data_IF_527565612344
#
_entry.id   IF_527565612344
#
_cell.length_a   1.000
_cell.length_b   1.000
_cell.length_c   1.000
_cell.angle_alpha   90.00
_cell.angle_beta   90.00
_cell.angle_gamma   90.00
#
_symmetry.space_group_name_H-M   'P 1'
#
loop_
_entity.id
_entity.type
_entity.pdbx_description
1 polymer ?
#
# COMPACT_ATOMS: atom_id res chain seq x y z
N UNK A 1 -17.27 -25.67 -27.82
CA UNK A 1 -18.30 -25.02 -26.73
C UNK A 1 -17.54 -25.46 -25.15
N UNK A 2 -17.41 -26.60 -25.01
CA UNK A 2 -17.01 -26.87 -24.04
C UNK A 2 -15.48 -25.85 -23.35
N UNK A 3 -14.27 -25.65 -24.08
CA UNK A 3 -13.50 -24.80 -24.00
C UNK A 3 -13.77 -23.29 -23.36
N UNK A 4 -14.51 -23.10 -23.84
CA UNK A 4 -15.46 -21.43 -23.77
C UNK A 4 -16.05 -21.48 -22.26
N UNK A 5 -16.25 -22.39 -22.07
CA UNK A 5 -17.33 -22.52 -20.43
C UNK A 5 -16.18 -22.48 -19.53
N UNK A 6 -15.40 -23.58 -18.99
CA UNK A 6 -13.94 -23.94 -18.53
C UNK A 6 -13.16 -22.66 -18.05
N UNK A 7 -13.01 -21.83 -19.34
CA UNK A 7 -12.41 -20.57 -19.26
C UNK A 7 -13.06 -19.87 -18.24
N UNK A 8 -14.63 -19.61 -18.58
CA UNK A 8 -15.49 -18.34 -17.80
C UNK A 8 -15.88 -19.11 -16.63
N UNK A 9 -15.77 -20.57 -16.39
CA UNK A 9 -15.38 -21.03 -15.06
C UNK A 9 -14.22 -20.48 -14.14
N UNK A 10 -13.04 -20.65 -15.10
CA UNK A 10 -11.51 -20.82 -14.06
C UNK A 10 -11.75 -19.00 -13.35
N UNK A 11 -12.14 -18.12 -14.92
CA UNK A 11 -12.11 -16.99 -14.66
C UNK A 11 -13.31 -16.17 -13.42
N UNK A 12 -14.25 -16.90 -13.40
CA UNK A 12 -15.03 -16.39 -12.02
C UNK A 12 -14.44 -17.21 -10.78
N UNK A 13 -13.69 -18.37 -10.45
CA UNK A 13 -12.16 -18.44 -9.70
C UNK A 13 -11.56 -17.38 -9.15
N UNK A 14 -11.17 -16.76 -10.17
CA UNK A 14 -9.68 -16.28 -9.74
C UNK A 14 -10.52 -14.84 -9.31
N UNK A 15 -11.47 -14.14 -9.95
CA UNK A 15 -12.25 -13.41 -9.30
C UNK A 15 -12.90 -13.23 -8.18
N UNK A 16 -13.36 -14.78 -7.73
CA UNK A 16 -13.99 -14.90 -6.42
C UNK A 16 -12.72 -14.68 -5.32
N UNK A 17 -11.37 -15.47 -5.65
CA UNK A 17 -10.69 -15.58 -4.75
C UNK A 17 -9.71 -14.17 -4.65
N UNK A 18 -9.59 -12.95 -5.75
CA UNK A 18 -9.42 -11.98 -5.27
C UNK A 18 -9.96 -11.08 -4.16
N UNK A 19 -11.50 -11.50 -4.87
CA UNK A 19 -12.83 -10.87 -3.97
C UNK A 19 -12.14 -11.02 -2.72
N UNK A 20 -11.91 -12.38 -2.33
CA UNK A 20 -11.92 -12.89 -1.20
C UNK A 20 -10.77 -12.44 -0.45
N UNK A 21 -9.33 -12.14 -0.98
CA UNK A 21 -7.89 -11.60 -0.68
C UNK A 21 -8.68 -10.20 -0.38
N UNK A 22 -9.04 -9.30 -0.90
CA UNK A 22 -9.96 -8.16 -0.73
C UNK A 22 -10.17 -7.70 0.62
N UNK A 23 -11.27 -8.86 0.56
CA UNK A 23 -11.67 -8.69 2.21
C UNK A 23 -11.18 -8.70 2.81
N UNK A 24 -9.90 -9.91 3.06
CA UNK A 24 -8.84 -10.38 4.09
C UNK A 24 -7.82 -8.65 4.18
N UNK A 25 -7.65 -8.25 3.19
CA UNK A 25 -6.85 -7.14 3.48
C UNK A 25 -7.67 -5.81 3.86
N UNK A 26 -9.22 -5.66 3.64
CA UNK A 26 -10.30 -4.87 4.14
C UNK A 26 -10.02 -5.20 5.69
N UNK A 27 -10.20 -6.11 6.26
CA UNK A 27 -9.98 -6.58 7.86
C UNK A 27 -8.73 -6.51 8.15
N UNK A 28 -7.33 -6.93 7.58
CA UNK A 28 -6.26 -6.10 8.46
C UNK A 28 -6.36 -4.73 8.31
N UNK A 29 -6.57 -4.28 7.29
CA UNK A 29 -6.43 -2.89 7.41
C UNK A 29 -7.21 -2.37 8.51
N UNK A 30 -8.40 -2.81 8.88
CA UNK A 30 -9.16 -2.10 10.25
C UNK A 30 -8.31 -2.52 11.61
N UNK A 31 -7.96 -3.76 11.45
CA UNK A 31 -7.18 -4.33 12.30
C UNK A 31 -6.09 -3.27 12.96
N UNK A 32 -4.93 -3.07 12.07
CA UNK A 32 -4.07 -1.83 11.35
C UNK A 32 -4.44 -0.51 12.02
N UNK A 33 -5.73 -0.24 11.88
CA UNK A 33 -6.12 1.07 12.58
C UNK A 33 -6.67 1.29 13.70
N UNK A 34 -6.93 0.34 14.40
CA UNK A 34 -7.12 -0.08 15.59
C UNK A 34 -5.79 -0.09 16.84
N UNK A 35 -5.17 -0.79 15.90
CA UNK A 35 -3.67 -0.86 16.44
C UNK A 35 -2.68 0.27 16.58
N UNK A 36 -2.84 1.31 15.44
CA UNK A 36 -2.36 2.30 15.62
C UNK A 36 -2.93 3.21 16.72
N UNK A 37 -4.36 3.59 16.48
CA UNK A 37 -5.11 4.15 18.17
C UNK A 37 -4.63 3.86 19.33
N UNK A 38 -4.55 2.36 19.59
CA UNK A 38 -3.82 1.90 20.79
C UNK A 38 -2.87 2.07 21.06
N UNK A 39 -1.79 2.27 19.93
CA UNK A 39 -0.21 2.33 20.37
C UNK A 39 -0.23 1.33 20.27
N UNK A 40 0.48 0.21 19.74
CA UNK A 40 0.61 -1.16 20.20
C UNK A 40 1.19 -1.40 18.09
N UNK A 41 2.66 -0.73 18.60
CA UNK A 41 3.62 -1.39 17.37
C UNK A 41 3.66 -2.36 17.02
N UNK A 42 3.50 -3.53 17.65
CA UNK A 42 3.77 -4.63 17.05
C UNK A 42 2.76 -5.34 16.28
N UNK A 43 1.31 -5.05 16.52
CA UNK A 43 0.40 -5.36 15.69
C UNK A 43 0.27 -4.58 14.69
N UNK A 44 0.83 -3.19 14.88
CA UNK A 44 1.22 -2.57 13.41
C UNK A 44 2.00 -3.58 12.59
N UNK A 45 2.78 -3.74 13.14
CA UNK A 45 4.27 -4.67 11.98
C UNK A 45 3.59 -6.06 11.75
N UNK A 46 2.50 -6.43 12.63
CA UNK A 46 1.98 -8.29 12.19
C UNK A 46 1.12 -7.69 11.04
N UNK A 47 0.00 -7.08 11.34
CA UNK A 47 -0.31 -6.31 9.81
C UNK A 47 -0.34 -5.82 8.58
N UNK A 48 0.86 -5.19 8.88
CA UNK A 48 1.61 -4.87 8.00
C UNK A 48 2.22 -5.78 6.95
N UNK A 49 3.04 -6.97 7.53
CA UNK A 49 3.27 -8.03 6.96
C UNK A 49 2.42 -9.13 6.11
N UNK A 50 0.97 -8.93 6.95
CA UNK A 50 0.16 -9.74 6.76
C UNK A 50 -0.53 -9.39 5.38
N UNK A 51 -0.61 -7.70 5.41
CA UNK A 51 -0.82 -6.93 3.84
C UNK A 51 0.13 -7.45 2.91
N UNK A 52 1.12 -7.56 3.21
CA UNK A 52 2.48 -7.67 1.91
C UNK A 52 2.26 -9.06 1.43
N UNK A 53 2.11 -10.28 2.41
CA UNK A 53 1.46 -11.31 1.53
C UNK A 53 0.31 -11.04 0.94
N UNK A 54 -0.82 -10.79 1.93
CA UNK A 54 -2.16 -10.98 0.92
C UNK A 54 -2.18 -10.16 -0.62
N UNK A 55 -1.27 -9.14 -0.53
CA UNK A 55 -0.92 -8.21 -1.76
C UNK A 55 0.01 -8.86 -2.89
N UNK A 56 0.77 -10.16 -2.35
CA UNK A 56 1.46 -10.96 -3.48
C UNK A 56 0.99 -11.86 -3.40
N UNK A 57 -0.45 -12.19 -2.56
CA UNK A 57 -0.85 -13.42 -3.73
C UNK A 57 -2.27 -13.00 -4.49
N UNK A 58 -2.56 -11.42 -4.29
CA UNK A 58 -3.35 -10.96 -5.06
C UNK A 58 -2.42 -10.82 -6.57
N UNK A 59 -1.27 -10.26 -6.60
CA UNK A 59 -0.78 -10.27 -7.95
C UNK A 59 -0.26 -11.11 -8.28
N UNK A 60 -0.32 -12.92 -7.68
CA UNK A 60 -0.49 -14.17 -8.02
C UNK A 60 -1.79 -14.28 -9.07
N UNK A 61 -3.03 -14.26 -8.49
CA UNK A 61 -3.84 -14.43 -8.89
C UNK A 61 -4.65 -13.31 -10.69
N UNK A 62 -3.65 -12.03 -10.59
CA UNK A 62 -3.98 -11.46 -11.35
C UNK A 62 -3.19 -11.57 -12.50
N UNK A 63 -1.95 -12.30 -11.82
CA UNK A 63 -1.07 -12.74 -13.68
C UNK A 63 -1.43 -14.17 -13.80
N UNK A 64 -2.25 -14.91 -13.22
CA UNK A 64 -3.46 -15.49 -13.47
C UNK A 64 -4.34 -15.71 -14.24
N UNK A 65 -5.10 -14.44 -14.04
CA UNK A 65 -6.26 -13.65 -15.00
C UNK A 65 -5.40 -13.39 -16.34
N UNK A 66 -4.19 -12.64 -16.42
CA UNK A 66 -3.74 -12.27 -17.05
C UNK A 66 -3.16 -13.02 -18.23
N UNK A 67 -2.55 -14.12 -17.41
CA UNK A 67 -2.09 -15.61 -18.44
C UNK A 67 -3.77 -16.21 -19.09
N UNK A 68 -4.53 -16.31 -18.69
CA UNK A 68 -6.02 -17.25 -19.04
C UNK A 68 -6.44 -16.17 -20.14
N UNK A 69 -6.47 -14.68 -20.40
CA UNK A 69 -6.97 -13.65 -21.04
C UNK A 69 -6.15 -13.47 -22.13
N UNK A 70 -4.30 -13.24 -21.95
CA UNK A 70 -3.87 -12.96 -22.55
C UNK A 70 -3.19 -11.23 -22.25
N UNK A 71 -2.02 -11.20 -22.00
CA UNK A 71 -1.93 -10.04 -21.85
C UNK A 71 -2.54 -8.84 -22.95
N UNK A 72 -2.11 -8.87 -24.50
CA UNK A 72 -2.99 -8.43 -25.40
C UNK A 72 -4.60 -8.73 -25.60
N UNK A 73 -5.13 -9.37 -24.45
CA UNK A 73 -6.24 -9.94 -24.70
C UNK A 73 -7.47 -8.77 -24.76
N UNK A 74 -8.63 -9.18 -24.98
CA UNK A 74 -9.54 -8.09 -25.16
C UNK A 74 -9.79 -8.05 -23.07
N UNK A 75 -10.49 -6.38 -22.81
CA UNK A 75 -11.00 -6.26 -21.85
C UNK A 75 -11.71 -7.31 -20.82
N UNK A 76 -11.69 -7.48 -19.76
CA UNK A 76 -12.71 -8.41 -18.71
C UNK A 76 -14.31 -7.69 -19.21
N UNK A 77 -14.08 -5.98 -19.17
CA UNK A 77 -15.42 -5.93 -20.03
C UNK A 77 -16.51 -6.24 -21.03
N UNK A 78 -15.09 -7.03 -22.03
CA UNK A 78 -15.39 -7.21 -23.64
C UNK A 78 -15.68 -8.84 -23.54
N UNK A 79 -14.71 -9.56 -22.76
CA UNK A 79 -15.23 -10.85 -22.19
C UNK A 79 -16.48 -11.08 -22.11
N UNK A 80 -16.41 -10.13 -20.64
CA UNK A 80 -17.97 -10.87 -19.84
C UNK A 80 -19.38 -10.01 -20.93
N UNK A 81 -19.16 -8.94 -21.85
CA UNK A 81 -20.23 -8.70 -22.96
C UNK A 81 -20.19 -10.16 -23.99
N UNK A 82 -19.35 -10.80 -24.63
CA UNK A 82 -19.55 -11.86 -25.22
C UNK A 82 -20.14 -12.64 -24.53
N UNK A 83 -19.91 -13.45 -23.14
CA UNK A 83 -20.20 -14.35 -22.21
C UNK A 83 -21.55 -14.76 -22.63
N UNK A 84 -22.05 -15.86 -22.68
CA UNK A 84 -23.48 -16.42 -22.21
C UNK A 84 -24.10 -15.77 -21.00
N UNK A 85 -25.43 -15.91 -21.26
CA UNK A 85 -26.30 -15.11 -20.02
C UNK A 85 -26.03 -15.27 -18.76
N UNK A 86 -25.89 -16.41 -18.41
CA UNK A 86 -25.86 -17.18 -16.80
C UNK A 86 -24.08 -16.53 -16.47
N UNK A 87 -23.61 -15.92 -17.16
CA UNK A 87 -22.12 -15.91 -17.13
C UNK A 87 -21.87 -14.83 -16.78
N UNK A 88 -22.32 -13.98 -17.84
CA UNK A 88 -22.08 -12.72 -17.96
C UNK A 88 -22.54 -11.67 -16.78
N UNK A 89 -23.68 -12.32 -16.17
CA UNK A 89 -24.54 -11.71 -14.62
C UNK A 89 -23.52 -11.89 -13.78
N UNK A 90 -23.12 -12.97 -13.58
CA UNK A 90 -22.22 -13.98 -12.05
C UNK A 90 -20.67 -13.47 -12.50
N UNK A 91 -20.28 -13.10 -14.11
CA UNK A 91 -18.95 -12.24 -13.62
C UNK A 91 -18.94 -10.71 -14.11
N UNK A 92 -20.13 -10.04 -14.25
CA UNK A 92 -20.37 -8.80 -13.89
C UNK A 92 -20.85 -8.45 -12.76
N UNK A 93 -20.70 -9.66 -12.14
CA UNK A 93 -21.33 -9.06 -10.14
C UNK A 93 -19.76 -9.27 -9.58
N UNK A 94 -19.17 -9.99 -9.84
CA UNK A 94 -17.76 -10.52 -9.39
C UNK A 94 -16.72 -9.33 -9.94
N UNK A 95 -16.84 -9.00 -10.84
CA UNK A 95 -15.86 -7.86 -11.18
C UNK A 95 -16.23 -6.67 -10.39
N UNK A 96 -17.72 -6.15 -10.12
CA UNK A 96 -18.15 -5.06 -9.23
C UNK A 96 -17.85 -5.44 -8.09
N UNK A 97 -17.89 -5.89 -7.15
CA UNK A 97 -17.12 -6.72 -6.27
C UNK A 97 -15.82 -6.23 -5.75
N UNK A 98 -14.85 -7.27 -6.90
CA UNK A 98 -13.43 -7.13 -6.88
C UNK A 98 -13.22 -5.55 -7.31
N UNK A 99 -13.94 -4.62 -8.00
CA UNK A 99 -13.33 -3.30 -7.75
C UNK A 99 -14.09 -2.42 -6.83
N UNK A 100 -15.00 -2.78 -6.53
CA UNK A 100 -15.70 -1.99 -4.89
C UNK A 100 -14.57 -2.31 -3.31
N UNK A 101 -14.05 -3.43 -3.77
CA UNK A 101 -13.27 -3.99 -2.12
C UNK A 101 -11.48 -3.25 -3.03
N UNK A 102 -11.07 -3.36 -3.96
CA UNK A 102 -10.18 -2.99 -4.13
C UNK A 102 -10.32 -1.34 -4.12
N UNK A 103 -11.10 -0.63 -4.14
CA UNK A 103 -11.19 0.70 -4.04
C UNK A 103 -11.11 0.88 -2.34
N UNK A 104 -12.22 -0.10 -1.84
CA UNK A 104 -11.97 0.20 0.11
C UNK A 104 -10.94 -0.19 0.37
N UNK A 105 -10.08 -1.00 0.39
CA UNK A 105 -8.68 -1.30 0.65
C UNK A 105 -7.67 -0.31 0.40
N UNK A 106 -7.74 0.37 -1.01
CA UNK A 106 -7.07 1.69 -1.45
C UNK A 106 -7.12 3.05 -0.31
N UNK A 107 -8.34 2.76 -0.38
CA UNK A 107 -9.05 4.14 1.19
C UNK A 107 -8.46 3.82 2.18
N UNK A 108 -8.52 2.76 2.98
CA UNK A 108 -8.22 2.38 4.03
C UNK A 108 -7.03 2.14 4.61
N UNK A 109 -5.96 2.07 3.59
CA UNK A 109 -5.00 1.91 3.62
C UNK A 109 -3.90 3.30 3.92
N UNK A 110 -4.69 4.09 2.40
CA UNK A 110 -4.28 5.72 2.82
C UNK A 110 -4.68 6.11 3.90
N UNK A 111 -6.00 6.17 4.58
CA UNK A 111 -6.18 6.56 6.21
C UNK A 111 -5.25 5.96 7.22
N UNK A 112 -4.87 4.94 7.45
CA UNK A 112 -3.91 4.39 7.90
C UNK A 112 -2.80 5.30 8.19
N UNK A 113 -2.21 5.25 6.54
CA UNK A 113 -0.80 5.82 6.44
C UNK A 113 -0.80 7.35 6.73
N UNK A 114 -1.56 8.38 6.55
CA UNK A 114 -2.05 9.49 7.03
C UNK A 114 -1.93 9.08 8.66
N UNK A 115 -2.50 8.09 9.52
CA UNK A 115 -2.49 8.72 10.67
C UNK A 115 -1.24 8.14 11.19
N UNK A 116 -0.27 6.75 11.05
CA UNK A 116 0.96 7.14 11.17
C UNK A 116 1.89 8.08 11.17
N UNK A 117 1.85 8.66 9.99
CA UNK A 117 2.27 10.05 9.70
C UNK A 117 2.27 11.70 10.65
N UNK A 118 0.86 11.17 11.48
CA UNK A 118 0.58 12.13 12.34
C UNK A 118 0.95 11.71 13.81
N UNK A 119 1.04 10.46 14.45
CA UNK A 119 1.57 9.69 15.34
C UNK A 119 3.23 10.07 15.11
N UNK A 120 3.54 10.17 14.39
CA UNK A 120 5.30 10.31 14.31
C UNK A 120 5.64 11.37 14.28
N UNK A 121 4.54 12.65 13.57
CA UNK A 121 4.82 14.22 13.85
C UNK A 121 4.67 14.62 15.43
N UNK A 122 3.78 13.97 15.84
CA UNK A 122 3.60 14.56 17.54
C UNK A 122 4.69 13.90 18.33
N UNK A 123 5.32 12.71 18.29
CA UNK A 123 6.25 11.80 18.70
C UNK A 123 7.80 12.87 18.39
N UNK A 124 8.09 13.44 17.23
CA UNK A 124 9.00 13.89 16.45
C UNK A 124 9.07 15.81 17.37
N UNK A 125 7.20 16.01 17.44
CA UNK A 125 7.17 17.35 18.87
C UNK A 125 7.52 16.95 20.05
N UNK A 126 7.00 16.26 20.57
CA UNK A 126 7.39 15.86 22.25
C UNK A 126 9.03 15.11 22.34
N UNK A 127 9.37 14.91 21.09
CA UNK A 127 11.01 14.58 21.24
C UNK A 127 12.08 16.20 21.30
N UNK A 128 11.49 17.10 20.61
CA UNK A 128 11.87 18.75 20.55
C UNK A 128 11.50 19.45 21.31
N UNK A 129 10.62 19.36 22.17
CA UNK A 129 10.18 20.12 23.76
C UNK A 129 10.90 19.02 24.52
N UNK A 130 11.45 17.94 24.90
CA UNK A 130 12.56 17.39 25.55
C UNK A 130 14.00 17.44 25.79
N UNK A 131 14.13 17.36 24.22
CA UNK A 131 15.38 17.62 23.99
C UNK A 131 15.45 19.32 24.61
N UNK A 132 16.40 19.74 25.28
CA UNK A 132 16.89 21.24 25.28
C UNK A 132 17.94 21.50 24.13
N UNK A 133 17.51 22.28 23.59
CA UNK A 133 18.66 22.48 22.44
C UNK A 133 20.06 22.92 23.84
N UNK A 134 20.69 22.23 24.23
CA UNK A 134 22.19 22.50 24.85
C UNK A 134 22.91 23.17 24.09
N UNK A 135 22.62 24.05 23.35
CA UNK A 135 23.49 24.94 22.97
C UNK A 135 23.64 26.19 23.36
N UNK A 136 24.42 26.40 24.22
CA UNK A 136 24.67 27.67 24.91
C UNK A 136 24.38 28.19 25.88
N UNK A 137 23.88 28.01 26.74
CA UNK A 137 23.62 28.86 28.35
C UNK A 137 25.30 28.75 29.07
N UNK A 138 25.78 28.23 29.18
CA UNK A 138 27.10 27.96 29.98
C UNK A 138 29.15 28.01 29.15
N UNK A 139 28.77 28.30 28.03
CA UNK A 139 29.94 28.91 27.11
C UNK A 139 30.76 30.09 27.70
N UNK A 140 31.37 29.89 29.07
CA UNK A 140 32.61 30.50 29.68
C UNK A 140 33.13 32.27 28.54
N UNK A 141 33.08 33.03 29.37
CA UNK A 141 33.86 34.15 29.09
C UNK A 141 35.10 34.13 29.27
N UNK A 142 36.15 33.80 27.87
CA UNK A 142 37.44 33.92 28.23
C UNK A 142 37.85 32.94 26.58
N UNK A 143 36.95 31.95 25.83
CA UNK A 143 38.27 31.43 25.17
C UNK A 143 38.14 31.84 23.59
N UNK A 144 39.59 32.52 23.16
CA UNK A 144 39.95 32.76 22.40
C UNK A 144 39.41 32.71 20.98
N UNK A 145 38.71 33.46 20.14
CA UNK A 145 38.26 32.64 18.43
C UNK A 145 39.42 32.55 18.18
N UNK A 146 39.67 30.95 17.57
CA UNK A 146 40.85 30.46 16.16
C UNK A 146 39.17 30.34 15.08
N UNK A 147 39.36 32.14 14.19
CA UNK A 147 38.96 31.70 13.32
C UNK A 147 39.57 30.73 11.84
N UNK A 148 39.07 30.15 11.50
CA UNK A 148 39.17 29.04 10.66
C UNK A 148 38.87 29.90 9.11
N UNK A 149 39.42 30.21 8.29
CA UNK A 149 38.60 30.92 6.86
C UNK A 149 38.52 29.81 6.04
N UNK A 150 37.12 30.43 5.41
CA UNK A 150 36.40 29.60 4.35
C UNK A 150 37.59 30.03 2.70
N UNK A 151 37.50 28.58 2.26
CA UNK A 151 37.99 28.37 1.05
C UNK A 151 37.07 27.60 0.25
N UNK A 152 36.73 28.45 -1.01
CA UNK A 152 35.61 27.83 -1.74
C UNK A 152 35.77 26.51 -2.64
N UNK A 153 34.73 25.68 -2.26
CA UNK A 153 34.68 24.91 -3.62
C UNK A 153 34.07 25.16 -5.13
N UNK A 154 35.07 25.27 -5.89
CA UNK A 154 34.50 25.30 -7.18
C UNK A 154 35.16 23.89 -8.02
N UNK A 155 33.77 23.21 -8.06
CA UNK A 155 33.47 22.49 -9.32
C UNK A 155 33.68 22.85 -10.48
N UNK A 156 34.63 22.57 -11.28
CA UNK A 156 34.82 22.84 -13.32
C UNK A 156 35.03 21.90 -13.75
N UNK A 157 34.25 21.76 -14.45
CA UNK A 157 34.12 20.91 -15.95
C UNK A 157 35.03 21.19 -17.23
N UNK A 158 35.45 19.46 -18.11
CA UNK A 158 36.13 20.00 -19.03
C UNK A 158 37.28 20.39 -19.77
N UNK A 159 38.31 19.45 -19.95
CA UNK A 159 38.94 19.48 -21.52
C UNK A 159 40.26 18.37 -21.70
#
# INVERSE_FOLDING_TARGET
MAVHTDQLSRLAEILSAQHELCQQLIASADKQREAIRDRRPTVIEETAREQEELLGELSRWEEERIALVGADGPDLAAIIKQAPAPWRERLGELRRQVRAALATVVEKTRINQKLLEQELALISWYLSMLSPDDANTYSNPGGRRAARPAGPLALDTRA
#
